data_IF_380007992592
#
_entry.id   IF_380007992592
#
_cell.length_a   1.000
_cell.length_b   1.000
_cell.length_c   1.000
_cell.angle_alpha   90.00
_cell.angle_beta   90.00
_cell.angle_gamma   90.00
#
_symmetry.space_group_name_H-M   'P 1'
#
loop_
_entity.id
_entity.type
_entity.pdbx_description
1 polymer ?
#
# COMPACT_ATOMS: atom_id res chain seq x y z
N UNK A 1 -8.80 -12.62 13.73
CA UNK A 1 -8.65 -12.52 12.56
C UNK A 1 -9.39 -11.82 11.70
N UNK A 2 -8.81 -10.39 11.27
CA UNK A 2 -9.99 -9.50 10.84
C UNK A 2 -10.12 -9.65 9.03
N UNK A 3 -9.21 -10.33 8.35
CA UNK A 3 -8.94 -10.54 7.07
C UNK A 3 -10.26 -11.24 6.75
N UNK A 4 -10.99 -12.28 7.30
CA UNK A 4 -11.93 -13.04 7.02
C UNK A 4 -13.06 -12.47 7.15
N UNK A 5 -13.40 -11.13 7.65
CA UNK A 5 -14.54 -10.48 7.85
C UNK A 5 -15.24 -10.59 7.13
N UNK A 6 -15.37 -10.52 5.88
CA UNK A 6 -16.28 -10.75 4.63
C UNK A 6 -16.96 -11.64 4.41
N UNK A 7 -16.22 -12.80 4.83
CA UNK A 7 -17.36 -14.20 4.86
C UNK A 7 -18.44 -14.45 5.56
N UNK A 8 -18.48 -13.30 6.59
CA UNK A 8 -19.59 -13.29 8.07
C UNK A 8 -20.82 -12.71 6.99
N UNK A 9 -20.74 -11.93 6.01
CA UNK A 9 -21.60 -11.28 5.59
C UNK A 9 -23.01 -11.55 5.03
N UNK A 10 -22.89 -12.79 4.43
CA UNK A 10 -23.96 -13.60 3.48
C UNK A 10 -24.24 -14.45 4.91
N UNK A 11 -23.73 -15.02 5.56
CA UNK A 11 -24.37 -15.74 6.82
C UNK A 11 -25.17 -14.84 7.67
N UNK A 12 -24.92 -13.72 7.96
CA UNK A 12 -25.33 -12.66 8.79
C UNK A 12 -26.61 -12.43 8.29
N UNK A 13 -26.63 -11.97 6.60
CA UNK A 13 -27.57 -11.65 6.12
C UNK A 13 -28.74 -12.47 5.92
N UNK A 14 -28.61 -13.62 5.89
CA UNK A 14 -29.40 -14.82 5.48
C UNK A 14 -30.01 -14.89 7.00
N UNK A 15 -29.09 -15.13 8.12
CA UNK A 15 -29.73 -14.98 9.44
C UNK A 15 -30.57 -14.17 9.84
N UNK A 16 -30.58 -12.53 9.51
CA UNK A 16 -31.38 -11.29 9.61
C UNK A 16 -32.39 -11.66 8.62
N UNK A 17 -32.49 -11.93 7.64
CA UNK A 17 -33.81 -12.28 6.81
C UNK A 17 -34.62 -13.15 7.73
N UNK A 18 -34.07 -14.60 7.38
CA UNK A 18 -34.68 -15.34 8.12
C UNK A 18 -35.26 -14.97 9.52
N UNK A 19 -34.73 -14.52 10.57
CA UNK A 19 -34.85 -14.07 12.01
C UNK A 19 -36.34 -13.16 11.62
N UNK A 20 -36.14 -11.83 10.62
CA UNK A 20 -37.29 -11.21 10.16
C UNK A 20 -38.42 -12.10 9.63
N UNK A 21 -38.48 -12.87 9.04
CA UNK A 21 -39.15 -13.86 8.24
C UNK A 21 -40.03 -14.30 9.32
N UNK A 22 -39.62 -14.89 10.92
CA UNK A 22 -40.11 -15.89 11.78
C UNK A 22 -40.80 -14.82 12.78
N UNK A 23 -40.25 -13.82 12.67
CA UNK A 23 -41.33 -12.68 13.21
C UNK A 23 -42.42 -11.86 12.93
N UNK A 24 -42.84 -12.35 11.26
CA UNK A 24 -44.20 -12.18 10.35
C UNK A 24 -44.70 -13.30 10.71
N UNK A 25 -44.19 -14.30 11.11
CA UNK A 25 -45.27 -15.93 11.49
C UNK A 25 -46.21 -15.72 12.40
N UNK A 26 -45.47 -14.91 13.60
CA UNK A 26 -46.02 -14.75 15.19
C UNK A 26 -47.24 -13.30 15.21
N UNK A 27 -47.06 -12.73 14.16
CA UNK A 27 -48.31 -11.70 13.72
C UNK A 27 -49.08 -11.75 13.28
N UNK A 28 -49.99 -10.67 12.86
CA UNK A 28 -51.65 -10.82 12.14
C UNK A 28 -50.95 -10.65 10.86
N UNK A 29 -51.59 -10.64 10.03
CA UNK A 29 -51.23 -10.70 8.71
C UNK A 29 -51.41 -9.18 8.02
N UNK A 30 -52.11 -8.74 8.69
CA UNK A 30 -52.85 -6.87 8.66
C UNK A 30 -51.43 -6.06 9.03
N UNK A 31 -50.40 -6.45 10.26
CA UNK A 31 -49.41 -5.78 10.43
C UNK A 31 -48.01 -6.20 10.16
N UNK A 32 -48.01 -6.87 9.45
CA UNK A 32 -46.27 -7.63 8.83
C UNK A 32 -45.70 -6.87 8.28
N UNK A 33 -46.26 -6.14 7.43
CA UNK A 33 -45.63 -5.11 6.49
C UNK A 33 -44.85 -3.94 7.41
N UNK A 34 -45.82 -3.45 8.35
CA UNK A 34 -45.34 -2.16 9.33
C UNK A 34 -44.26 -2.91 10.40
N UNK A 35 -44.01 -4.23 10.64
CA UNK A 35 -43.24 -4.59 11.50
C UNK A 35 -41.65 -5.32 11.09
N UNK A 36 -42.10 -5.68 9.38
CA UNK A 36 -40.60 -5.45 8.22
C UNK A 36 -39.95 -4.68 8.64
N UNK A 37 -40.76 -3.36 8.45
CA UNK A 37 -40.26 -2.18 8.08
C UNK A 37 -39.70 -1.65 9.32
N UNK A 38 -39.93 -1.52 10.11
CA UNK A 38 -39.57 -1.44 11.69
C UNK A 38 -38.18 -1.86 12.08
N UNK A 39 -38.20 -3.62 11.35
CA UNK A 39 -36.79 -4.20 11.55
C UNK A 39 -35.71 -3.85 10.60
N UNK A 40 -36.41 -4.11 9.48
CA UNK A 40 -35.18 -3.25 8.28
C UNK A 40 -34.68 -1.70 8.63
N UNK A 41 -35.59 -0.82 9.53
CA UNK A 41 -35.04 0.23 9.87
C UNK A 41 -34.23 0.31 10.99
N UNK A 42 -34.61 -0.28 12.47
CA UNK A 42 -33.83 -0.86 13.11
C UNK A 42 -32.30 -1.32 13.27
N UNK A 43 -32.27 -2.60 12.06
CA UNK A 43 -30.99 -3.02 11.10
C UNK A 43 -30.09 -2.04 10.64
N UNK A 44 -30.66 -1.41 9.82
CA UNK A 44 -29.89 -0.37 8.71
C UNK A 44 -29.68 0.96 9.29
N UNK A 45 -30.70 1.25 10.64
CA UNK A 45 -30.29 2.89 11.33
C UNK A 45 -29.05 3.22 11.66
N UNK A 46 -28.31 2.40 12.26
CA UNK A 46 -27.22 2.28 13.63
C UNK A 46 -26.09 2.64 12.51
N UNK A 47 -26.11 1.34 11.22
CA UNK A 47 -25.13 1.80 10.18
C UNK A 47 -25.15 2.48 8.88
N UNK A 48 -26.37 3.01 8.74
CA UNK A 48 -26.04 3.62 7.34
C UNK A 48 -25.50 4.45 7.53
N UNK A 49 -24.85 5.62 8.40
CA UNK A 49 -24.00 6.48 8.35
C UNK A 49 -22.47 5.97 8.23
N UNK A 50 -22.06 4.94 8.59
CA UNK A 50 -20.97 4.52 8.86
C UNK A 50 -20.84 3.49 7.34
N UNK A 51 -21.79 2.96 6.64
CA UNK A 51 -21.68 2.67 5.32
C UNK A 51 -21.57 3.40 4.49
N UNK A 52 -22.42 4.41 4.14
CA UNK A 52 -22.41 5.71 3.43
C UNK A 52 -20.89 6.23 3.65
N UNK A 53 -20.37 6.52 4.74
CA UNK A 53 -18.52 6.99 4.78
C UNK A 53 -17.46 5.86 3.86
N UNK A 54 -18.17 4.53 4.44
CA UNK A 54 -17.25 3.51 4.18
C UNK A 54 -17.00 3.46 1.94
N UNK A 55 -18.68 3.55 1.75
CA UNK A 55 -18.30 3.81 0.73
C UNK A 55 -18.24 5.29 -0.57
N UNK A 56 -17.83 6.45 0.54
CA UNK A 56 -17.59 7.23 -0.18
C UNK A 56 -15.44 7.24 0.43
N UNK A 57 -14.95 6.60 0.55
CA UNK A 57 -13.78 6.99 1.13
C UNK A 57 -12.94 6.87 -0.46
N UNK A 58 -12.08 7.54 -0.57
CA UNK A 58 -11.27 7.65 -2.12
C UNK A 58 -10.59 6.20 -1.82
N UNK A 59 -10.09 6.20 -2.80
CA UNK A 59 -9.04 5.18 -3.76
C UNK A 59 -7.77 5.40 -3.00
N UNK A 60 -7.32 4.13 -2.68
CA UNK A 60 -6.02 4.09 -1.75
C UNK A 60 -4.83 4.60 -2.92
N UNK A 61 -4.73 4.85 -4.14
CA UNK A 61 -3.55 5.32 -4.46
C UNK A 61 -4.10 7.21 -5.07
N UNK A 62 -3.27 7.62 -4.64
CA UNK A 62 -3.90 9.38 -4.81
C UNK A 62 -2.94 9.92 -5.76
N UNK A 63 -3.49 10.82 -6.53
CA UNK A 63 -3.66 11.33 -7.86
C UNK A 63 -1.97 11.79 -8.18
N UNK A 64 -1.04 12.25 -7.05
CA UNK A 64 0.51 12.05 -6.81
C UNK A 64 1.33 11.14 -6.98
N UNK A 65 0.82 9.95 -6.63
CA UNK A 65 1.10 8.63 -6.44
C UNK A 65 1.11 8.39 -8.45
N UNK A 66 0.13 8.45 -8.88
CA UNK A 66 -0.31 8.14 -10.04
C UNK A 66 0.68 9.06 -11.30
N UNK A 67 0.52 10.24 -11.12
CA UNK A 67 1.63 11.01 -11.75
C UNK A 67 3.08 10.35 -11.84
N UNK A 68 3.53 10.48 -10.43
CA UNK A 68 4.85 10.07 -10.34
C UNK A 68 5.35 8.29 -10.67
N UNK A 69 4.53 7.66 -10.71
CA UNK A 69 4.70 5.84 -11.22
C UNK A 69 4.97 6.64 -12.66
N UNK A 70 3.77 6.96 -13.64
CA UNK A 70 3.64 7.53 -14.75
C UNK A 70 5.02 8.09 -15.31
N UNK A 71 5.69 9.10 -14.20
CA UNK A 71 6.82 9.82 -14.89
C UNK A 71 7.81 8.98 -14.85
N UNK A 72 7.56 7.88 -13.40
CA UNK A 72 8.45 6.61 -13.67
C UNK A 72 8.60 5.69 -15.24
N UNK A 73 7.85 5.76 -15.16
CA UNK A 73 7.45 4.13 -16.80
C UNK A 73 8.40 5.09 -17.78
N UNK A 74 7.92 6.16 -17.70
CA UNK A 74 8.03 7.37 -19.34
C UNK A 74 9.78 8.03 -19.34
N UNK A 75 10.23 7.97 -17.64
CA UNK A 75 11.13 8.70 -17.93
C UNK A 75 12.79 7.80 -17.49
N UNK A 76 12.05 6.39 -16.82
CA UNK A 76 13.25 5.60 -16.52
C UNK A 76 13.90 4.81 -18.00
N UNK A 77 14.53 4.00 -18.32
CA UNK A 77 15.04 3.27 -18.82
C UNK A 77 14.03 1.61 -18.83
N UNK A 78 13.68 1.09 -19.28
CA UNK A 78 12.98 -0.47 -19.61
C UNK A 78 14.12 -1.36 -18.67
N UNK A 79 13.64 -2.09 -17.02
CA UNK A 79 14.26 -2.60 -16.52
C UNK A 79 15.06 -4.13 -17.10
N UNK A 80 14.48 -4.37 -17.93
CA UNK A 80 14.75 -5.83 -19.35
C UNK A 80 15.64 -5.07 -19.95
N UNK A 81 16.32 -5.96 -20.68
CA UNK A 81 16.96 -5.73 -21.97
C UNK A 81 15.98 -6.37 -23.53
N UNK A 82 15.42 -7.50 -23.01
CA UNK A 82 14.03 -8.03 -23.84
C UNK A 82 13.41 -6.87 -23.74
N UNK A 83 12.50 -6.49 -25.02
CA UNK A 83 11.04 -5.86 -25.29
C UNK A 83 10.27 -6.88 -25.14
N UNK A 84 9.38 -5.73 -24.41
CA UNK A 84 8.02 -6.62 -23.95
C UNK A 84 7.74 -7.71 -22.73
N UNK A 85 8.92 -7.81 -22.47
CA UNK A 85 9.41 -8.91 -21.44
C UNK A 85 8.41 -8.81 -19.40
N UNK A 86 7.50 -7.44 -19.44
CA UNK A 86 6.86 -7.11 -18.92
C UNK A 86 5.35 -7.88 -18.97
N UNK A 87 5.09 -8.29 -20.24
CA UNK A 87 3.92 -8.42 -20.53
C UNK A 87 4.12 -10.00 -20.80
N UNK A 88 4.98 -10.93 -20.74
CA UNK A 88 5.63 -12.23 -20.38
C UNK A 88 4.74 -13.20 -19.54
N UNK A 89 4.70 -14.37 -19.76
CA UNK A 89 3.87 -15.17 -18.45
C UNK A 89 4.72 -15.51 -17.64
N UNK A 90 6.25 -15.95 -18.20
CA UNK A 90 7.13 -16.45 -17.24
C UNK A 90 8.27 -15.57 -17.25
N UNK A 91 8.92 -14.58 -16.84
CA UNK A 91 10.31 -13.56 -16.65
C UNK A 91 11.16 -14.48 -16.40
N UNK A 92 12.02 -15.29 -17.38
CA UNK A 92 12.91 -15.94 -16.89
C UNK A 92 14.56 -14.89 -16.75
N UNK A 93 14.49 -13.71 -17.02
CA UNK A 93 15.62 -12.38 -17.76
C UNK A 93 15.70 -11.99 -15.96
N UNK A 94 16.70 -11.57 -15.65
CA UNK A 94 17.25 -10.62 -14.11
C UNK A 94 16.92 -9.56 -14.97
N UNK A 95 16.23 -8.53 -13.89
CA UNK A 95 15.98 -7.04 -13.89
C UNK A 95 17.38 -6.07 -14.14
N UNK A 96 17.89 -5.70 -14.99
CA UNK A 96 19.06 -4.49 -14.88
C UNK A 96 19.01 -3.80 -13.60
N UNK A 97 17.55 -3.21 -13.08
CA UNK A 97 17.53 -2.60 -12.19
C UNK A 97 16.45 -2.77 -11.15
N UNK A 98 16.40 -2.15 -9.28
CA UNK A 98 15.57 -2.41 -8.88
C UNK A 98 15.32 -1.07 -8.26
N UNK A 99 13.86 -1.15 -8.24
CA UNK A 99 12.85 0.40 -7.54
C UNK A 99 12.89 -0.38 -6.54
N UNK A 100 13.42 0.54 -5.01
CA UNK A 100 13.08 0.48 -3.56
C UNK A 100 11.80 1.54 -3.58
N UNK A 101 11.22 0.79 -2.72
CA UNK A 101 10.03 1.47 -1.89
C UNK A 101 9.44 0.57 -0.79
N UNK A 102 8.38 1.06 0.02
CA UNK A 102 7.74 0.41 1.05
C UNK A 102 7.00 -0.75 0.10
N UNK A 103 6.66 -1.81 0.83
CA UNK A 103 6.84 -3.21 0.19
C UNK A 103 4.79 -2.89 0.19
N UNK A 104 4.60 -2.22 0.89
CA UNK A 104 2.61 -1.37 0.10
C UNK A 104 2.50 -1.19 -0.91
N UNK A 105 3.88 -0.32 -1.41
CA UNK A 105 3.65 0.34 -3.12
C UNK A 105 3.93 -0.50 -4.24
N UNK A 106 4.78 -1.58 -3.33
CA UNK A 106 5.09 -2.79 -4.81
C UNK A 106 4.40 -3.15 -5.43
N UNK A 107 3.12 -3.48 -5.91
CA UNK A 107 2.06 -3.54 -6.88
C UNK A 107 1.76 -2.33 -7.51
N UNK A 108 1.76 -1.08 -6.89
CA UNK A 108 1.50 0.11 -8.24
C UNK A 108 2.85 0.37 -8.55
N UNK A 109 4.32 0.34 -8.25
CA UNK A 109 5.76 0.00 -9.43
C UNK A 109 5.34 -0.83 -10.34
N UNK A 110 4.84 -2.14 -10.00
CA UNK A 110 4.75 -3.16 -10.91
C UNK A 110 3.78 -2.49 -12.08
N UNK A 111 2.84 -2.59 -11.55
CA UNK A 111 1.39 -2.03 -12.24
C UNK A 111 1.33 -1.35 -13.44
N UNK A 112 1.87 0.49 -12.57
CA UNK A 112 1.76 1.75 -13.32
C UNK A 112 3.01 1.95 -13.71
N UNK A 113 4.29 1.73 -13.31
CA UNK A 113 5.17 2.08 -13.57
C UNK A 113 6.32 1.23 -14.51
N UNK A 114 5.33 -0.16 -14.43
CA UNK A 114 6.19 -1.32 -15.07
C UNK A 114 7.81 -1.46 -14.76
N UNK A 115 8.04 -1.56 -13.21
CA UNK A 115 9.19 -1.45 -12.73
C UNK A 115 9.63 -2.57 -11.96
N UNK A 116 10.39 -3.32 -11.57
CA UNK A 116 10.75 -4.30 -10.55
C UNK A 116 10.59 -3.92 -9.63
N UNK A 117 10.04 -3.79 -8.30
CA UNK A 117 10.29 -2.94 -6.95
C UNK A 117 10.93 -4.27 -5.92
N UNK A 118 11.79 -3.50 -5.07
CA UNK A 118 12.75 -4.27 -4.08
C UNK A 118 11.83 -5.18 -3.49
N UNK A 119 10.75 -4.68 -2.70
CA UNK A 119 9.74 -5.41 -2.24
C UNK A 119 8.30 -5.52 -2.80
N UNK A 120 7.21 -6.18 -2.11
CA UNK A 120 5.82 -6.01 -2.48
C UNK A 120 5.12 -6.58 -1.75
N UNK A 121 3.76 -6.55 -1.67
CA UNK A 121 2.55 -7.00 -0.90
C UNK A 121 2.44 -8.84 -0.81
N UNK A 122 3.31 -9.36 -1.54
CA UNK A 122 3.32 -10.95 -1.89
C UNK A 122 4.80 -11.46 -1.83
N UNK A 123 5.75 -10.42 -1.40
CA UNK A 123 7.08 -10.67 -1.64
C UNK A 123 7.35 -10.09 0.26
N UNK A 124 8.39 -10.84 0.99
CA UNK A 124 8.78 -10.45 2.03
C UNK A 124 10.33 -10.27 2.65
N UNK A 125 10.47 -9.34 1.93
CA UNK A 125 12.55 -9.57 2.43
C UNK A 125 13.01 -8.76 3.30
N UNK A 126 12.13 -7.66 3.56
CA UNK A 126 12.66 -6.47 4.80
C UNK A 126 13.63 -5.81 4.44
N UNK A 127 14.21 -5.60 2.81
CA UNK A 127 15.40 -4.75 3.00
C UNK A 127 15.03 -3.40 2.59
N UNK A 128 13.77 -3.22 2.10
CA UNK A 128 12.17 -1.65 2.61
C UNK A 128 12.98 -1.16 3.95
N UNK A 129 12.78 -1.92 4.41
CA UNK A 129 12.75 -0.95 5.99
C UNK A 129 14.34 -1.22 6.83
N UNK A 130 14.82 -2.36 6.38
CA UNK A 130 16.78 -2.49 6.43
C UNK A 130 17.19 -0.98 6.13
N UNK A 131 16.42 -0.66 4.83
CA UNK A 131 17.28 0.52 4.32
C UNK A 131 16.70 1.78 5.26
N UNK A 132 15.47 1.86 4.66
CA UNK A 132 15.01 2.65 5.62
C UNK A 132 15.43 3.11 7.43
N UNK A 133 15.86 2.35 7.96
CA UNK A 133 16.20 2.42 9.56
C UNK A 133 17.87 2.10 9.58
N UNK A 134 18.23 2.33 8.44
CA UNK A 134 19.71 2.71 8.58
C UNK A 134 20.19 3.84 8.95
N UNK A 135 21.13 4.30 10.15
CA UNK A 135 21.82 5.42 10.72
C UNK A 135 22.28 6.31 10.10
N UNK A 136 23.38 5.42 9.02
CA UNK A 136 24.15 6.14 8.03
C UNK A 136 24.06 5.41 6.41
N UNK A 137 24.59 6.39 5.48
CA UNK A 137 24.30 5.91 4.29
C UNK A 137 25.33 4.86 4.14
N UNK A 138 26.46 4.48 4.75
CA UNK A 138 27.03 2.91 4.68
C UNK A 138 26.34 2.17 5.02
N UNK A 139 25.80 2.28 5.60
CA UNK A 139 24.80 1.04 6.28
C UNK A 139 23.67 1.15 5.16
N UNK A 140 22.68 1.62 4.68
CA UNK A 140 22.25 1.88 3.69
C UNK A 140 22.80 1.59 3.05
N UNK A 141 23.64 1.74 2.26
CA UNK A 141 24.49 0.76 0.94
C UNK A 141 24.76 -0.39 1.11
N UNK A 142 24.90 -0.69 2.00
CA UNK A 142 24.99 -2.43 2.98
C UNK A 142 24.34 -2.94 2.36
N UNK A 143 23.01 -2.66 2.73
CA UNK A 143 21.59 -3.35 2.69
C UNK A 143 20.83 -3.90 1.57
N UNK A 144 21.94 -2.89 0.84
CA UNK A 144 21.50 -2.91 -0.96
C UNK A 144 22.77 -3.34 -1.31
N UNK A 145 23.91 -4.00 -0.69
CA UNK A 145 24.87 -4.69 -1.90
C UNK A 145 24.67 -5.18 -2.66
N UNK A 146 24.03 -6.41 -2.86
CA UNK A 146 23.49 -7.34 -3.37
C UNK A 146 22.22 -7.53 -4.29
N UNK A 147 21.83 -5.58 -4.38
CA UNK A 147 20.94 -5.59 -5.58
C UNK A 147 21.25 -4.07 -6.12
N UNK A 148 21.00 -4.42 -7.29
CA UNK A 148 21.32 -3.39 -8.82
C UNK A 148 20.01 -2.37 -8.27
N UNK A 149 19.62 -1.56 -7.06
CA UNK A 149 18.41 -0.38 -6.88
C UNK A 149 18.99 0.89 -7.72
N UNK A 150 18.63 1.40 -8.82
CA UNK A 150 18.43 2.40 -9.11
C UNK A 150 17.74 4.01 -8.98
N UNK A 151 16.76 3.53 -8.29
CA UNK A 151 16.08 4.08 -8.07
C UNK A 151 15.21 4.10 -6.78
N UNK A 152 15.22 5.54 -5.73
CA UNK A 152 14.06 5.05 -4.80
C UNK A 152 12.98 6.10 -4.85
N UNK A 153 11.97 5.64 -4.14
CA UNK A 153 10.58 6.27 -4.06
C UNK A 153 10.04 6.80 -2.81
N UNK A 154 10.23 7.60 -1.76
CA UNK A 154 9.59 7.66 -0.60
C UNK A 154 8.66 8.87 -0.52
N UNK A 155 7.25 8.79 0.26
CA UNK A 155 6.07 9.50 0.71
C UNK A 155 6.41 9.90 1.97
N UNK A 156 5.38 11.33 2.39
CA UNK A 156 5.38 11.74 3.44
C UNK A 156 4.78 10.72 4.80
N UNK A 157 3.47 9.63 4.25
CA UNK A 157 3.41 8.90 4.95
C UNK A 157 4.32 7.90 5.64
N UNK A 158 5.11 7.69 4.96
CA UNK A 158 6.34 6.91 5.36
C UNK A 158 7.14 7.15 6.92
N UNK A 159 7.24 8.72 6.95
CA UNK A 159 7.71 8.99 7.69
C UNK A 159 6.89 9.48 9.00
N UNK A 160 5.30 9.99 8.60
CA UNK A 160 4.36 10.15 9.55
C UNK A 160 3.51 9.01 9.93
N UNK A 161 3.13 8.04 9.44
CA UNK A 161 2.08 7.29 9.52
C UNK A 161 2.39 5.79 9.18
N UNK A 162 3.66 5.63 8.69
CA UNK A 162 4.24 4.42 8.81
C UNK A 162 5.39 4.03 9.54
N UNK A 163 6.23 4.78 10.15
CA UNK A 163 7.19 5.01 10.67
C UNK A 163 7.30 3.72 11.43
N UNK A 164 6.60 3.55 12.58
CA UNK A 164 6.42 2.74 13.57
C UNK A 164 6.53 0.69 12.97
N UNK A 165 5.94 1.03 11.64
CA UNK A 165 6.12 -0.45 11.16
C UNK A 165 7.24 -0.58 10.19
N UNK A 166 7.71 0.77 9.71
CA UNK A 166 9.27 0.39 9.36
C UNK A 166 10.23 0.34 10.25
N UNK A 167 10.33 0.86 11.25
CA UNK A 167 10.94 0.78 12.27
C UNK A 167 11.03 -0.52 13.18
N UNK A 168 9.74 -1.13 13.08
CA UNK A 168 9.60 -2.29 13.52
C UNK A 168 9.97 -3.83 12.83
N UNK A 169 9.78 -3.68 11.44
CA UNK A 169 10.30 -4.38 10.36
C UNK A 169 12.27 -4.61 10.25
N UNK A 170 12.59 -3.55 10.25
CA UNK A 170 14.08 -3.53 10.56
C UNK A 170 14.41 -3.55 11.87
N UNK A 171 13.64 -3.87 12.42
CA UNK A 171 14.40 -4.43 13.99
C UNK A 171 15.13 -2.93 14.83
N UNK A 172 14.63 -2.07 14.55
CA UNK A 172 15.08 -0.39 15.15
C UNK A 172 13.90 0.34 15.92
N UNK A 173 12.90 -0.58 16.52
CA UNK A 173 11.97 0.09 17.16
C UNK A 173 12.30 1.30 17.96
N UNK A 174 13.26 1.21 18.45
CA UNK A 174 13.42 2.76 19.52
C UNK A 174 13.80 3.73 18.77
N UNK A 175 14.31 3.89 17.28
CA UNK A 175 15.00 5.13 16.52
C UNK A 175 14.08 5.87 16.39
N UNK A 176 14.89 7.00 16.56
CA UNK A 176 13.83 8.30 15.87
C UNK A 176 13.78 8.31 14.27
N UNK A 177 12.88 8.36 13.72
CA UNK A 177 12.67 8.31 12.64
C UNK A 177 13.81 10.07 11.93
N UNK A 178 13.92 10.70 12.75
CA UNK A 178 15.21 12.10 12.39
C UNK A 178 16.57 11.29 12.21
N UNK A 179 17.07 10.05 13.09
CA UNK A 179 18.25 9.61 12.81
C UNK A 179 18.74 8.41 11.41
N UNK A 180 17.36 8.23 10.89
CA UNK A 180 16.84 7.52 9.99
C UNK A 180 17.60 8.47 8.77
N UNK A 181 17.45 6.60 7.15
CA UNK A 181 17.97 6.92 6.12
C UNK A 181 16.91 7.70 5.44
N UNK A 182 15.56 7.13 5.94
CA UNK A 182 14.24 7.89 5.32
C UNK A 182 14.00 9.14 5.67
N UNK A 183 14.33 9.89 7.06
CA UNK A 183 14.43 11.37 7.30
C UNK A 183 15.53 11.74 6.29
N UNK A 184 16.43 11.56 6.08
CA UNK A 184 17.77 11.67 5.10
C UNK A 184 17.12 12.27 4.20
N UNK A 185 16.83 11.06 3.09
CA UNK A 185 16.01 11.05 1.72
C UNK A 185 14.64 12.32 1.95
N UNK A 186 14.00 12.28 2.87
CA UNK A 186 12.62 13.15 3.00
C UNK A 186 13.17 14.77 3.23
N UNK A 187 14.17 14.74 4.07
CA UNK A 187 14.86 16.12 3.69
C UNK A 187 15.62 16.38 2.60
N UNK A 188 16.09 15.87 2.18
CA UNK A 188 17.00 15.91 0.82
C UNK A 188 18.67 16.16 1.48
N UNK A 189 18.86 15.39 2.33
CA UNK A 189 19.96 15.69 2.96
C UNK A 189 20.99 13.99 3.05
N UNK A 190 20.45 13.59 1.75
CA UNK A 190 21.40 12.21 1.85
C UNK A 190 22.05 12.46 0.50
N UNK A 191 23.14 12.49 0.72
CA UNK A 191 24.41 13.01 -0.13
C UNK A 191 24.11 11.92 -1.49
N UNK A 192 24.58 10.41 -1.26
CA UNK A 192 24.66 9.25 -2.19
C UNK A 192 23.30 9.35 -3.04
N UNK A 193 22.58 10.32 -3.36
CA UNK A 193 21.37 10.12 -3.86
C UNK A 193 20.31 11.49 -4.24
N UNK A 194 20.40 11.31 -5.18
CA UNK A 194 19.81 12.72 -6.02
C UNK A 194 18.33 12.69 -6.75
N UNK A 195 17.98 13.69 -5.90
CA UNK A 195 16.63 13.87 -6.14
C UNK A 195 15.90 14.08 -7.54
N UNK A 196 15.59 13.24 -8.32
CA UNK A 196 15.52 13.47 -9.65
C UNK A 196 13.50 14.10 -10.63
N UNK A 197 13.11 13.52 -8.68
CA UNK A 197 11.43 13.63 -9.48
C UNK A 197 10.64 13.98 -8.16
N UNK A 198 9.80 15.16 -8.01
CA UNK A 198 8.88 15.35 -6.71
C UNK A 198 7.43 15.94 -7.07
N UNK A 199 6.74 15.17 -6.71
CA UNK A 199 5.34 15.60 -7.08
C UNK A 199 4.67 15.54 -5.56
N UNK A 200 4.05 16.69 -5.33
CA UNK A 200 3.28 16.79 -3.67
C UNK A 200 4.09 15.96 -2.86
N UNK A 201 3.49 14.97 -1.91
CA UNK A 201 4.61 14.50 -0.98
C UNK A 201 5.02 12.97 -1.26
N UNK A 202 5.41 13.03 -2.45
CA UNK A 202 6.41 12.27 -3.19
C UNK A 202 7.30 12.19 -3.69
N UNK A 203 8.74 11.76 -3.46
CA UNK A 203 9.91 12.26 -3.99
C UNK A 203 10.43 10.95 -4.65
N UNK A 204 10.87 11.46 -5.60
CA UNK A 204 11.97 9.82 -6.15
C UNK A 204 13.60 10.29 -6.75
N UNK A 205 14.45 9.64 -6.37
CA UNK A 205 16.31 9.70 -6.24
C UNK A 205 16.61 8.69 -7.02
N UNK A 206 17.57 9.19 -7.62
CA UNK A 206 18.82 8.03 -8.24
C UNK A 206 19.52 8.42 -7.29
N UNK A 207 20.30 6.50 -7.31
CA UNK A 207 21.38 6.81 -6.74
C UNK A 207 22.76 7.03 -7.79
N UNK A 208 22.96 8.22 -6.97
CA UNK A 208 24.59 9.05 -7.81
C UNK A 208 25.50 7.47 -7.93
N UNK A 209 26.49 7.60 -9.66
CA UNK A 209 27.10 6.64 -9.83
C UNK A 209 28.12 6.14 -8.94
#
# INVERSE_FOLDING_TARGET
QRRWGYYTVIPISLLAAYFTFTITQWVKPQVRVAVVIIIIAFLLMPNINNTIRLSQLPNNITADWYVTLTWLEKNTPDPFIKEDTYYQLKVEEKTQYGVLTWWDYGHWVIRIAKRVPTDSPTLTSNIDAQFFTSETEEEAAKALRDLNIKYIIVDRTLVEGKWYAIARRGGKEDLDVKESMLWRLWTNKAIEYEKVFERGDIKVFERSQ
#
